data_IF_694959695536
#
_entry.id   IF_694959695536
#
_cell.length_a   1.000
_cell.length_b   1.000
_cell.length_c   1.000
_cell.angle_alpha   90.00
_cell.angle_beta   90.00
_cell.angle_gamma   90.00
#
_symmetry.space_group_name_H-M   'P 1'
#
loop_
_entity.id
_entity.type
_entity.pdbx_description
1 polymer ?
#
# COMPACT_ATOMS: atom_id res chain seq x y z
N UNK A 1 15.56 -5.47 12.37
CA UNK A 1 15.15 -4.80 13.42
C UNK A 1 16.30 -4.56 14.04
N UNK A 2 16.94 -3.81 13.90
CA UNK A 2 18.28 -3.93 14.87
C UNK A 2 18.24 -3.31 15.95
N UNK A 3 17.75 -4.18 17.10
CA UNK A 3 17.50 -2.81 18.84
C UNK A 3 19.33 -2.69 19.28
N UNK A 4 19.67 -1.42 19.11
CA UNK A 4 20.68 -1.08 19.55
C UNK A 4 20.67 -1.15 21.33
N UNK A 5 21.14 -1.73 21.98
CA UNK A 5 21.34 -2.14 23.49
C UNK A 5 21.97 -1.48 24.17
N UNK A 6 22.26 -0.25 24.25
CA UNK A 6 22.47 1.05 25.16
C UNK A 6 21.86 2.13 25.49
N UNK A 7 20.73 2.33 26.13
CA UNK A 7 20.46 2.53 27.08
C UNK A 7 19.16 3.11 27.56
N UNK A 8 18.66 3.07 29.14
CA UNK A 8 18.19 3.55 29.97
C UNK A 8 16.44 2.57 30.01
N UNK A 9 15.85 1.83 30.50
CA UNK A 9 14.81 1.22 30.12
C UNK A 9 13.39 1.91 30.37
N UNK A 10 12.45 2.15 29.03
CA UNK A 10 11.31 2.13 29.19
C UNK A 10 11.46 3.95 28.24
N UNK A 11 12.12 4.07 27.12
CA UNK A 11 12.14 4.94 26.35
C UNK A 11 12.57 3.92 25.00
N UNK A 12 11.44 3.79 24.41
CA UNK A 12 11.91 3.14 22.88
C UNK A 12 12.25 4.70 21.85
N UNK A 13 13.20 4.80 21.86
CA UNK A 13 13.79 5.67 20.74
C UNK A 13 13.79 5.22 19.25
N UNK A 14 13.03 5.46 18.31
CA UNK A 14 12.80 5.15 17.38
C UNK A 14 13.74 5.64 16.54
N UNK A 15 14.89 4.98 16.17
CA UNK A 15 15.94 5.26 15.52
C UNK A 15 15.52 5.59 13.97
N UNK A 16 16.31 5.31 12.83
CA UNK A 16 16.39 5.25 11.37
C UNK A 16 15.01 5.77 10.85
N UNK A 17 14.31 4.71 9.81
CA UNK A 17 13.27 4.88 9.04
C UNK A 17 12.20 5.08 9.62
N UNK A 18 12.11 4.64 10.81
CA UNK A 18 10.79 4.77 11.94
C UNK A 18 10.49 6.24 12.71
N UNK A 19 11.77 6.49 12.92
CA UNK A 19 11.79 7.67 13.34
C UNK A 19 11.80 9.05 12.44
N UNK A 20 11.99 8.54 11.50
CA UNK A 20 11.58 9.79 9.85
C UNK A 20 10.16 9.88 9.81
N UNK A 21 9.21 8.20 9.83
CA UNK A 21 7.99 8.45 9.80
C UNK A 21 6.89 9.06 10.99
N UNK A 22 7.54 8.69 12.05
CA UNK A 22 6.48 9.53 13.18
C UNK A 22 7.38 10.83 12.85
N UNK A 23 7.82 11.67 12.63
CA UNK A 23 8.61 13.06 12.23
C UNK A 23 7.77 13.58 11.45
N UNK A 24 7.61 12.60 10.39
CA UNK A 24 6.76 13.20 9.16
C UNK A 24 5.36 13.17 9.58
N UNK A 25 4.99 12.28 10.57
CA UNK A 25 3.34 11.92 10.85
C UNK A 25 3.16 12.95 11.95
N UNK A 26 4.14 13.64 12.97
CA UNK A 26 4.38 14.64 13.91
C UNK A 26 3.72 16.29 13.07
N UNK A 27 4.42 16.24 11.90
CA UNK A 27 4.48 17.58 11.38
C UNK A 27 3.00 17.25 10.87
N UNK A 28 2.78 16.40 9.67
CA UNK A 28 1.26 16.03 9.40
C UNK A 28 -0.12 16.59 10.48
N UNK A 29 0.12 15.96 11.75
CA UNK A 29 -0.87 16.66 12.22
C UNK A 29 -0.47 18.00 13.32
N UNK A 30 0.39 18.97 12.94
CA UNK A 30 0.78 19.79 13.13
C UNK A 30 1.45 20.13 14.92
N UNK A 31 1.27 18.50 15.38
CA UNK A 31 2.17 18.56 16.85
C UNK A 31 3.20 17.19 17.37
N UNK A 32 3.65 17.75 17.97
CA UNK A 32 4.75 16.29 18.52
C UNK A 32 3.70 15.64 18.99
N UNK A 33 3.91 13.83 18.67
CA UNK A 33 3.09 12.89 19.49
C UNK A 33 3.20 12.66 20.32
N UNK A 34 2.46 12.06 21.19
CA UNK A 34 2.80 11.40 22.74
C UNK A 34 3.25 10.21 22.85
N UNK A 35 3.60 9.58 23.54
CA UNK A 35 4.23 8.31 23.80
C UNK A 35 3.71 7.20 23.68
N UNK A 36 2.38 7.11 23.79
CA UNK A 36 1.63 6.46 23.58
C UNK A 36 0.74 6.19 22.32
N UNK A 37 0.93 7.49 21.70
CA UNK A 37 0.10 7.54 20.24
C UNK A 37 1.58 6.53 19.52
N UNK A 38 3.14 7.39 19.56
CA UNK A 38 4.22 6.87 18.96
C UNK A 38 3.80 4.98 19.44
N UNK A 39 3.77 4.66 20.55
CA UNK A 39 3.95 3.41 20.23
C UNK A 39 2.78 2.12 19.69
N UNK A 40 1.10 2.86 19.86
CA UNK A 40 0.18 3.10 18.57
C UNK A 40 0.69 2.44 17.40
N UNK A 41 1.42 3.46 16.93
CA UNK A 41 1.81 3.83 15.63
C UNK A 41 2.42 2.69 15.21
N UNK A 42 3.68 2.41 16.31
CA UNK A 42 4.28 1.38 16.20
C UNK A 42 4.15 -0.22 15.96
N UNK A 43 3.04 -0.10 17.06
CA UNK A 43 2.70 -1.81 16.58
C UNK A 43 1.83 -1.85 15.76
N UNK A 44 0.83 -0.83 15.55
CA UNK A 44 -0.05 -1.01 14.03
C UNK A 44 1.56 -1.27 12.81
N UNK A 45 2.08 -0.73 12.98
CA UNK A 45 3.04 -0.90 11.89
C UNK A 45 3.51 -2.39 11.69
N UNK A 46 4.24 -2.77 13.18
CA UNK A 46 4.59 -4.26 13.63
C UNK A 46 3.84 -5.29 12.74
N UNK A 47 1.89 -4.86 13.29
CA UNK A 47 0.95 -5.79 12.85
C UNK A 47 1.15 -5.71 10.95
N UNK A 48 1.47 -4.87 10.48
CA UNK A 48 1.74 -4.68 9.46
C UNK A 48 2.40 -5.84 8.39
N UNK A 49 3.95 -5.26 8.89
CA UNK A 49 4.95 -6.39 8.77
C UNK A 49 4.28 -7.69 8.63
N UNK A 50 4.26 -7.96 10.53
CA UNK A 50 3.97 -9.54 10.38
C UNK A 50 2.83 -10.10 9.49
N UNK A 51 1.88 -9.45 9.35
CA UNK A 51 0.77 -9.65 8.73
C UNK A 51 1.52 -9.65 6.97
N UNK A 52 2.18 -9.39 6.06
CA UNK A 52 2.74 -9.05 5.04
C UNK A 52 3.66 -10.37 4.89
N UNK A 53 4.69 -10.83 5.95
CA UNK A 53 6.04 -11.67 6.18
C UNK A 53 4.74 -13.58 6.22
N UNK A 54 3.95 -13.31 6.86
CA UNK A 54 2.85 -14.30 6.82
C UNK A 54 2.54 -14.53 5.72
N UNK A 55 1.91 -13.65 4.80
CA UNK A 55 1.18 -13.99 3.39
C UNK A 55 2.35 -14.69 2.75
N UNK A 56 4.10 -14.04 2.74
CA UNK A 56 5.23 -14.88 1.96
C UNK A 56 5.25 -16.43 2.54
N UNK A 57 5.11 -16.63 4.34
CA UNK A 57 4.99 -18.22 4.50
C UNK A 57 4.18 -19.01 3.92
N UNK A 58 2.71 -18.02 3.96
CA UNK A 58 1.57 -19.34 3.34
C UNK A 58 1.71 -18.73 1.56
N UNK A 59 3.09 -18.45 1.04
CA UNK A 59 2.94 -19.01 -0.11
C UNK A 59 2.83 -17.56 -1.52
N UNK A 60 2.26 -16.42 -0.46
CA UNK A 60 2.09 -15.21 -1.25
C UNK A 60 3.21 -14.68 -1.68
N UNK A 61 3.15 -14.00 -3.17
CA UNK A 61 4.13 -13.10 -3.78
C UNK A 61 3.70 -12.03 -3.38
N UNK A 62 5.09 -10.98 -3.67
CA UNK A 62 4.62 -9.76 -4.27
C UNK A 62 3.27 -8.86 -4.75
N UNK A 63 2.49 -7.43 -4.31
CA UNK A 63 1.56 -7.54 -5.48
C UNK A 63 1.14 -6.23 -5.57
N UNK A 64 2.66 -5.48 -6.64
CA UNK A 64 3.25 -3.88 -5.87
C UNK A 64 1.79 -3.02 -7.12
N UNK A 65 0.45 -3.40 -7.33
CA UNK A 65 -0.20 -2.97 -7.72
C UNK A 65 -2.21 -2.96 -6.59
N UNK A 66 -1.56 -3.56 -5.33
CA UNK A 66 -2.48 -4.02 -4.82
C UNK A 66 -3.06 -2.34 -4.57
N UNK A 67 -2.65 -1.07 -4.17
CA UNK A 67 -2.59 -0.27 -3.97
C UNK A 67 -4.06 0.54 -4.84
N UNK A 68 -3.91 0.44 -6.09
CA UNK A 68 -5.05 0.30 -7.12
C UNK A 68 -6.42 -0.41 -6.90
N UNK A 69 -6.52 -1.31 -5.89
CA UNK A 69 -7.79 -1.75 -5.58
C UNK A 69 -8.68 -0.93 -5.15
N UNK A 70 -7.86 0.56 -4.47
CA UNK A 70 -8.59 1.34 -3.05
C UNK A 70 -8.68 2.47 -3.89
N UNK A 71 -9.97 3.27 -3.14
CA UNK A 71 -10.06 4.67 -4.64
C UNK A 71 -9.96 5.42 -3.77
N UNK A 72 -9.13 6.91 -4.20
CA UNK A 72 -8.40 8.02 -3.44
C UNK A 72 -9.36 8.32 -2.05
N UNK A 73 -10.52 8.89 -2.50
CA UNK A 73 -11.48 9.15 -1.43
C UNK A 73 -11.42 7.73 -0.37
N UNK A 74 -10.99 6.85 -0.54
CA UNK A 74 -11.38 5.83 0.05
C UNK A 74 -10.52 5.79 1.54
N UNK A 75 -9.10 5.46 1.15
CA UNK A 75 -7.82 6.16 1.52
C UNK A 75 -7.90 6.91 2.32
N UNK A 76 -9.07 8.08 2.59
CA UNK A 76 -9.01 9.47 3.15
C UNK A 76 -10.27 9.44 4.10
N UNK A 77 -10.58 7.88 4.37
CA UNK A 77 -11.85 7.80 5.15
C UNK A 77 -11.14 6.56 5.94
N UNK A 78 -11.50 6.84 7.46
CA UNK A 78 -11.12 5.97 8.72
C UNK A 78 -12.52 4.90 8.21
N UNK A 79 -13.53 5.35 8.31
CA UNK A 79 -15.01 4.35 7.41
C UNK A 79 -14.83 2.94 6.64
N UNK A 80 -14.26 3.90 5.41
CA UNK A 80 -13.98 2.99 4.31
C UNK A 80 -12.90 2.64 4.47
N UNK A 81 -11.87 2.71 4.86
CA UNK A 81 -10.84 2.13 4.99
C UNK A 81 -10.93 0.53 6.23
N UNK A 82 -11.57 0.88 6.88
CA UNK A 82 -12.09 -0.14 7.69
C UNK A 82 -12.75 -1.25 7.20
N UNK A 83 -13.28 -0.67 6.37
CA UNK A 83 -13.80 -2.19 5.16
C UNK A 83 -13.16 -2.66 4.12
N UNK A 84 -12.42 -1.88 3.37
CA UNK A 84 -11.79 -2.05 1.98
C UNK A 84 -10.35 -2.62 2.51
N UNK A 85 -9.40 -1.68 3.25
CA UNK A 85 -8.36 -1.42 3.71
C UNK A 85 -7.57 -0.43 2.93
N UNK A 86 -6.33 -0.23 3.21
CA UNK A 86 -5.79 0.24 2.30
C UNK A 86 -5.20 0.26 1.12
N UNK A 87 -4.77 -0.99 0.92
CA UNK A 87 -4.52 -2.20 -0.11
C UNK A 87 -5.28 -3.20 -0.29
N UNK A 88 -5.35 -3.61 -1.92
CA UNK A 88 -6.37 -4.83 -1.93
C UNK A 88 -5.27 -6.21 -1.53
N UNK A 89 -4.27 -5.71 -1.83
CA UNK A 89 -2.96 -6.87 -1.19
C UNK A 89 -1.77 -6.47 -0.16
N UNK A 90 -2.21 -7.14 1.04
CA UNK A 90 -0.88 -6.70 2.24
C UNK A 90 0.33 -7.28 1.68
N UNK A 91 0.50 -7.84 0.22
CA UNK A 91 1.47 -7.77 -0.16
C UNK A 91 2.28 -6.73 -1.21
N UNK A 92 1.33 -5.37 -0.56
CA UNK A 92 1.78 -4.44 -1.70
C UNK A 92 2.76 -3.41 -0.51
N UNK A 93 3.65 -2.50 -1.09
CA UNK A 93 4.49 -1.93 -0.66
C UNK A 93 4.14 -0.74 -0.28
N UNK A 94 2.69 -0.75 0.46
CA UNK A 94 2.18 0.72 0.24
C UNK A 94 2.60 1.59 1.50
N UNK A 95 3.01 3.03 1.44
CA UNK A 95 3.04 3.91 2.44
C UNK A 95 2.26 4.26 3.40
N UNK A 96 3.07 4.93 4.32
CA UNK A 96 2.21 4.91 5.45
C UNK A 96 0.91 5.96 5.37
N UNK A 97 -0.24 5.90 5.52
CA UNK A 97 -1.17 7.12 5.31
C UNK A 97 -1.52 7.98 5.72
N UNK A 98 -0.35 8.91 5.61
CA UNK A 98 -0.64 10.37 6.39
C UNK A 98 -2.06 11.03 6.75
N UNK A 99 -2.71 11.36 7.63
CA UNK A 99 -3.39 12.48 7.25
C UNK A 99 -3.36 14.11 7.00
N UNK A 100 -4.12 14.54 6.32
CA UNK A 100 -4.10 15.71 5.84
C UNK A 100 -4.99 16.82 6.57
N UNK A 101 -5.23 17.75 6.19
CA UNK A 101 -5.92 19.19 6.51
C UNK A 101 -7.67 18.89 6.58
N UNK A 102 -8.06 18.35 5.65
CA UNK A 102 -9.13 18.00 4.72
C UNK A 102 -9.77 16.75 5.11
N UNK A 103 -8.54 15.59 5.82
CA UNK A 103 -8.90 14.15 5.54
C UNK A 103 -8.19 14.04 7.31
N UNK A 104 -8.39 14.56 8.70
CA UNK A 104 -7.74 13.94 9.81
C UNK A 104 -7.83 13.06 10.25
N UNK A 105 -9.07 12.05 9.54
CA UNK A 105 -9.12 10.78 10.00
C UNK A 105 -9.05 9.62 9.34
N UNK A 106 -7.74 9.32 9.16
CA UNK A 106 -7.47 7.96 8.52
C UNK A 106 -6.69 6.71 9.18
N UNK A 107 -6.87 5.71 8.90
CA UNK A 107 -5.93 4.74 9.07
C UNK A 107 -4.54 4.74 8.64
N UNK A 108 -3.40 4.76 9.27
CA UNK A 108 -2.23 5.15 8.83
C UNK A 108 -1.41 3.89 8.10
N UNK A 109 -2.14 2.57 8.70
CA UNK A 109 -1.53 0.89 8.03
C UNK A 109 -3.19 0.50 7.96
N UNK A 110 -3.40 -0.57 6.75
CA UNK A 110 -4.14 -1.11 6.59
C UNK A 110 -5.09 -1.70 7.80
N UNK A 111 -6.14 -1.80 8.34
CA UNK A 111 -6.54 -2.33 9.40
C UNK A 111 -7.18 -3.94 9.11
N UNK A 112 -7.22 -3.99 7.94
CA UNK A 112 -7.16 -5.19 7.14
C UNK A 112 -7.04 -5.55 6.19
N UNK A 113 -7.18 -6.88 6.14
CA UNK A 113 -6.55 -7.83 4.74
C UNK A 113 -7.56 -7.23 3.37
N UNK A 114 -6.51 -7.37 2.57
CA UNK A 114 -7.08 -6.78 1.64
C UNK A 114 -8.09 -8.11 0.82
N UNK A 115 -8.74 -7.55 -0.34
CA UNK A 115 -9.64 -8.43 -1.19
C UNK A 115 -8.69 -9.23 -2.30
N UNK A 116 -7.52 -8.91 -2.39
CA UNK A 116 -6.96 -10.11 -3.79
C UNK A 116 -6.13 -10.77 -2.24
N UNK A 117 -6.24 -10.75 -1.01
CA UNK A 117 -5.09 -11.63 -0.59
C UNK A 117 -5.76 -12.63 -0.12
N UNK A 118 -7.22 -12.51 -0.05
CA UNK A 118 -8.54 -13.41 0.92
C UNK A 118 -8.61 -14.32 -0.05
N UNK A 119 -8.67 -13.48 -1.62
CA UNK A 119 -9.25 -14.55 -2.93
C UNK A 119 -7.73 -15.43 -3.04
N UNK A 120 -6.47 -14.98 -2.94
CA UNK A 120 -5.31 -16.05 -3.20
C UNK A 120 -4.84 -16.91 -2.24
N UNK A 121 -5.59 -16.38 -0.59
CA UNK A 121 -5.73 -17.59 0.44
C UNK A 121 -6.74 -19.12 -0.02
N UNK A 122 -7.96 -18.22 -0.63
CA UNK A 122 -9.08 -19.18 -0.99
C UNK A 122 -8.61 -19.67 -2.40
N UNK A 123 -8.02 -19.61 -3.17
CA UNK A 123 -7.59 -20.13 -3.95
C UNK A 123 -6.06 -21.51 -4.03
N UNK A 124 -5.02 -21.14 -3.12
CA UNK A 124 -4.16 -21.90 -2.58
C UNK A 124 -4.54 -23.08 -1.42
N UNK A 125 -5.72 -22.51 -0.61
CA UNK A 125 -5.86 -23.55 0.33
C UNK A 125 -7.49 -23.98 0.35
N UNK A 126 -8.20 -23.92 -0.20
CA UNK A 126 -9.62 -23.79 -0.59
C UNK A 126 -9.35 -25.94 -0.60
N UNK A 127 -10.11 -26.60 0.37
CA UNK A 127 -10.71 -27.84 0.42
C UNK A 127 -11.07 -28.48 -0.36
N UNK A 128 -11.17 -29.81 -0.79
CA UNK A 128 -12.45 -30.26 -1.44
C UNK A 128 -13.37 -30.71 -0.12
N UNK A 129 -14.97 -30.48 0.26
CA UNK A 129 -15.17 -31.29 1.17
C UNK A 129 -15.70 -32.45 1.35
N UNK A 130 -15.33 -33.11 2.79
CA UNK A 130 -15.16 -34.62 3.09
C UNK A 130 -15.86 -35.64 2.53
N UNK A 131 -16.07 -36.62 2.06
CA UNK A 131 -16.98 -37.61 1.86
C UNK A 131 -17.63 -37.51 3.25
N UNK A 132 -19.13 -38.05 2.84
CA UNK A 132 -20.37 -38.08 4.04
C UNK A 132 -19.56 -38.70 4.73
N UNK A 133 -19.72 -38.89 6.03
CA UNK A 133 -19.37 -40.02 7.34
C UNK A 133 -20.50 -40.78 6.96
N UNK A 134 -19.83 -41.75 6.85
CA UNK A 134 -20.80 -42.76 6.90
C UNK A 134 -22.33 -43.22 8.32
N UNK A 135 -21.86 -42.74 9.44
CA UNK A 135 -22.95 -42.70 10.24
C UNK A 135 -23.47 -41.73 10.80
N UNK A 136 -23.65 -40.19 9.90
CA UNK A 136 -24.47 -39.29 10.14
C UNK A 136 -25.44 -38.95 8.99
N UNK A 137 -26.34 -39.83 9.19
CA UNK A 137 -27.13 -39.31 7.99
C UNK A 137 -28.19 -38.09 7.92
N UNK A 138 -27.68 -37.04 9.01
CA UNK A 138 -28.67 -35.99 9.58
C UNK A 138 -27.44 -34.14 9.71
N UNK A 139 -26.70 -34.90 8.49
CA UNK A 139 -25.32 -33.50 8.40
C UNK A 139 -25.75 -33.33 6.46
N UNK A 140 -26.68 -32.22 6.47
CA UNK A 140 -26.53 -31.50 5.67
C UNK A 140 -25.51 -31.92 4.69
N UNK A 141 -25.40 -32.13 3.19
CA UNK A 141 -24.00 -32.50 2.68
C UNK A 141 -23.39 -30.53 2.78
N UNK A 142 -22.14 -30.49 3.10
CA UNK A 142 -21.24 -29.69 2.76
C UNK A 142 -21.40 -29.08 1.16
N UNK A 143 -21.49 -28.04 0.90
CA UNK A 143 -21.81 -27.44 0.05
C UNK A 143 -21.77 -28.44 -1.02
N UNK A 144 -23.27 -28.22 -1.93
CA UNK A 144 -23.42 -29.27 -2.99
C UNK A 144 -21.84 -28.33 -4.43
N UNK A 145 -21.26 -27.66 -4.03
CA UNK A 145 -20.35 -26.70 -5.25
C UNK A 145 -19.02 -27.38 -5.14
N UNK A 146 -18.53 -28.63 -6.38
CA UNK A 146 -17.32 -29.10 -6.72
C UNK A 146 -16.30 -27.83 -6.06
N UNK A 147 -14.87 -29.12 -6.12
CA UNK A 147 -13.99 -27.68 -5.47
C UNK A 147 -13.63 -27.11 -6.64
N UNK A 148 -13.94 -27.66 -7.94
CA UNK A 148 -13.28 -27.08 -9.41
C UNK A 148 -14.19 -25.85 -9.56
N UNK A 149 -15.58 -25.72 -9.60
CA UNK A 149 -16.32 -24.93 -9.60
C UNK A 149 -15.84 -23.72 -8.77
N UNK A 150 -15.98 -23.92 -7.35
CA UNK A 150 -15.73 -23.11 -6.64
C UNK A 150 -13.90 -22.31 -7.05
N UNK A 151 -13.19 -23.33 -7.65
CA UNK A 151 -11.72 -22.34 -8.24
C UNK A 151 -11.82 -22.07 -9.55
N UNK A 152 -12.85 -22.23 -10.10
CA UNK A 152 -13.39 -21.48 -11.62
C UNK A 152 -13.73 -19.96 -11.06
N UNK A 153 -14.61 -20.20 -9.88
CA UNK A 153 -15.09 -18.61 -9.59
C UNK A 153 -13.84 -17.95 -8.93
N UNK A 154 -13.11 -18.45 -8.53
CA UNK A 154 -12.13 -17.64 -7.86
C UNK A 154 -11.28 -17.35 -8.75
N UNK A 155 -10.81 -18.01 -9.85
CA UNK A 155 -10.46 -17.72 -11.06
C UNK A 155 -10.95 -16.37 -11.90
N UNK A 156 -12.22 -16.51 -11.81
CA UNK A 156 -12.90 -15.58 -12.74
C UNK A 156 -13.20 -14.04 -11.63
N UNK A 157 -13.00 -14.22 -10.39
CA UNK A 157 -12.64 -13.07 -9.98
C UNK A 157 -11.35 -12.14 -9.38
N UNK A 158 -10.55 -13.34 -9.62
CA UNK A 158 -9.40 -13.04 -10.09
C UNK A 158 -8.78 -11.99 -11.24
N UNK A 159 -9.46 -11.54 -12.46
CA UNK A 159 -9.55 -10.96 -13.27
C UNK A 159 -9.72 -9.11 -12.98
N UNK A 160 -10.33 -9.40 -11.99
CA UNK A 160 -10.67 -7.79 -11.29
C UNK A 160 -9.87 -7.60 -10.77
N UNK A 161 -8.29 -7.96 -10.23
CA UNK A 161 -7.01 -7.64 -9.81
C UNK A 161 -6.14 -7.13 -10.57
N UNK A 162 -6.18 -6.25 -10.43
CA UNK A 162 -4.60 -5.77 -10.67
C UNK A 162 -3.04 -6.70 -10.07
N UNK A 163 -2.14 -6.78 -10.71
CA UNK A 163 -1.26 -7.64 -10.03
C UNK A 163 -0.04 -7.00 -10.54
N UNK A 164 0.77 -7.28 -9.91
CA UNK A 164 2.42 -6.85 -10.64
C UNK A 164 3.71 -7.69 -9.26
N UNK A 165 4.52 -8.62 -10.26
CA UNK A 165 5.16 -9.43 -9.11
C UNK A 165 7.01 -8.50 -9.53
N UNK A 166 7.61 -9.05 -8.74
CA UNK A 166 9.34 -8.88 -8.72
C UNK A 166 9.92 -8.38 -9.98
N UNK A 167 9.38 -9.54 -11.02
CA UNK A 167 10.23 -9.14 -12.21
C UNK A 167 9.78 -8.52 -13.00
N UNK A 168 8.46 -8.06 -12.44
CA UNK A 168 7.27 -7.06 -13.43
C UNK A 168 8.40 -5.70 -12.80
N UNK A 169 7.98 -5.49 -11.79
CA UNK A 169 8.67 -4.37 -11.44
C UNK A 169 10.29 -4.28 -11.73
N UNK A 170 10.92 -4.81 -11.93
CA UNK A 170 12.07 -4.70 -12.57
C UNK A 170 12.13 -4.17 -14.12
N UNK A 171 11.05 -4.42 -14.83
CA UNK A 171 11.03 -3.53 -16.31
C UNK A 171 10.78 -2.35 -16.29
N UNK A 172 10.45 -1.73 -15.21
CA UNK A 172 10.26 -0.37 -14.75
C UNK A 172 9.17 0.04 -16.20
N UNK A 173 7.97 -0.94 -16.88
CA UNK A 173 7.67 -0.75 -18.26
C UNK A 173 6.06 0.19 -17.36
N UNK A 174 5.89 -0.24 -16.71
CA UNK A 174 4.01 0.01 -15.89
C UNK A 174 4.52 1.04 -14.72
N UNK A 175 4.03 2.28 -14.85
CA UNK A 175 4.18 2.89 -13.79
C UNK A 175 3.44 3.04 -12.56
N UNK A 176 2.34 1.90 -12.88
CA UNK A 176 1.06 1.56 -12.16
C UNK A 176 1.99 0.15 -11.19
N UNK A 177 3.04 -0.46 -11.47
CA UNK A 177 3.87 -1.65 -11.09
C UNK A 177 4.97 -0.85 -10.30
N UNK A 178 4.43 -0.15 -8.97
CA UNK A 178 5.52 0.72 -8.07
C UNK A 178 5.49 0.41 -7.26
N UNK A 179 6.39 0.56 -6.05
CA UNK A 179 6.29 0.26 -4.43
C UNK A 179 6.30 1.71 -4.32
N UNK A 180 5.79 1.63 -2.70
CA UNK A 180 5.53 3.41 -2.25
C UNK A 180 4.28 4.19 -3.08
N UNK A 181 3.60 3.52 -3.90
CA UNK A 181 2.64 3.85 -4.21
C UNK A 181 1.09 4.04 -3.25
N UNK A 182 -0.09 4.57 -3.53
CA UNK A 182 -0.91 4.48 -2.85
C UNK A 182 -2.22 4.75 -3.77
N UNK A 183 -3.97 4.08 -3.39
CA UNK A 183 -4.89 4.33 -4.67
C UNK A 183 -4.80 3.79 -5.77
N UNK A 184 -6.14 4.02 -6.03
CA UNK A 184 -6.47 3.79 -7.59
C UNK A 184 -6.45 5.11 -8.50
N UNK A 185 -5.33 5.93 -8.17
CA UNK A 185 -4.80 6.73 -8.21
C UNK A 185 -3.50 7.56 -7.80
N UNK A 186 -2.44 6.92 -8.16
CA UNK A 186 -1.00 7.03 -7.84
C UNK A 186 -0.76 8.65 -8.25
N UNK A 187 -1.20 9.33 -9.59
CA UNK A 187 -0.43 10.49 -9.22
C UNK A 187 -2.09 11.57 -8.50
N UNK A 188 -2.80 11.43 -8.48
CA UNK A 188 -3.52 12.09 -6.73
C UNK A 188 -2.69 11.79 -5.85
N UNK A 189 -2.34 11.10 -5.60
CA UNK A 189 -1.62 10.63 -4.24
C UNK A 189 -0.24 11.09 -4.32
N UNK A 190 0.53 10.82 -5.26
CA UNK A 190 2.26 12.20 -5.22
C UNK A 190 1.92 13.30 -5.40
N UNK A 191 0.44 13.76 -5.81
CA UNK A 191 0.29 15.56 -5.95
C UNK A 191 -0.12 16.10 -4.54
N UNK A 192 -1.21 15.09 -3.54
CA UNK A 192 -0.79 15.03 -2.35
C UNK A 192 0.22 15.11 -1.29
N UNK A 193 0.95 14.16 -1.99
CA UNK A 193 2.38 14.02 -1.29
C UNK A 193 3.33 15.57 -1.31
N UNK A 194 3.48 15.84 -2.46
CA UNK A 194 3.99 17.08 -2.75
C UNK A 194 3.59 18.16 -2.05
N UNK A 195 2.23 18.70 -2.15
CA UNK A 195 1.75 19.29 -1.27
C UNK A 195 1.82 19.30 0.45
N UNK A 196 2.01 18.19 0.22
CA UNK A 196 1.97 17.63 2.33
C UNK A 196 3.85 17.92 2.18
N UNK A 197 4.68 17.66 1.39
CA UNK A 197 6.13 18.06 1.49
C UNK A 197 6.30 19.57 1.80
N UNK A 198 5.88 20.33 0.84
CA UNK A 198 6.10 22.01 0.36
C UNK A 198 5.09 22.12 2.37
N UNK A 199 4.39 21.92 2.76
CA UNK A 199 3.67 22.00 4.19
C UNK A 199 4.69 22.10 5.46
N UNK A 200 5.33 20.96 5.24
CA UNK A 200 6.29 20.53 5.89
C UNK A 200 7.72 21.40 5.94
N UNK A 201 8.20 21.60 4.64
CA UNK A 201 8.77 22.71 4.46
C UNK A 201 8.78 23.82 4.90
N UNK A 202 7.64 24.37 4.77
CA UNK A 202 7.45 25.54 5.49
C UNK A 202 7.77 25.92 6.94
N UNK A 203 7.45 24.42 7.67
CA UNK A 203 7.41 24.64 9.49
C UNK A 203 8.20 24.11 9.82
N UNK A 204 9.05 23.85 8.90
CA UNK A 204 10.48 22.65 9.17
C UNK A 204 11.63 22.92 10.67
N UNK A 205 11.91 24.23 10.20
CA UNK A 205 12.63 24.18 11.20
C UNK A 205 11.98 24.55 12.68
N UNK A 206 10.35 24.91 12.90
CA UNK A 206 9.97 25.04 14.46
C UNK A 206 9.59 23.41 14.63
N UNK A 207 9.81 22.50 13.48
CA UNK A 207 9.04 20.91 14.00
C UNK A 207 10.37 20.15 14.26
N UNK A 208 11.90 20.46 13.27
CA UNK A 208 12.76 19.81 13.50
C UNK A 208 13.90 19.93 14.34
N UNK A 209 13.92 21.23 14.97
CA UNK A 209 14.82 21.93 16.30
C UNK A 209 14.24 22.45 17.30
N UNK A 210 14.41 21.35 18.31
CA UNK A 210 13.64 21.41 19.59
C UNK A 210 14.62 22.52 20.01
N UNK A 211 14.21 23.44 21.30
CA UNK A 211 15.06 23.63 22.41
C UNK A 211 16.27 23.41 22.72
N UNK A 212 17.32 23.65 22.70
CA UNK A 212 18.71 22.80 22.82
C UNK A 212 19.31 21.72 21.87
N UNK A 213 18.58 22.08 21.45
CA UNK A 213 18.90 20.85 20.05
C UNK A 213 19.83 21.66 18.85
N UNK A 214 21.08 20.95 18.20
CA UNK A 214 21.89 21.73 17.29
C UNK A 214 20.66 21.51 15.94
N UNK A 215 21.22 22.66 15.22
CA UNK A 215 20.38 23.07 14.13
C UNK A 215 20.95 22.11 12.93
N UNK A 216 22.06 20.92 12.75
CA UNK A 216 22.23 19.88 12.17
C UNK A 216 21.24 19.15 12.08
N UNK A 217 19.75 19.01 12.57
CA UNK A 217 19.07 18.04 12.47
C UNK A 217 18.12 18.74 11.61
N UNK A 218 17.99 20.06 11.53
CA UNK A 218 17.26 21.37 10.23
C UNK A 218 18.01 20.62 8.92
N UNK A 219 19.10 20.43 9.09
CA UNK A 219 20.08 20.53 7.86
C UNK A 219 19.70 18.85 6.98
N UNK A 220 19.43 17.74 8.37
CA UNK A 220 19.10 16.26 7.95
C UNK A 220 17.21 16.46 7.62
N UNK A 221 16.94 16.95 8.09
CA UNK A 221 15.28 17.24 7.89
C UNK A 221 15.08 18.19 6.35
N UNK A 222 15.62 19.07 5.66
CA UNK A 222 15.58 19.50 4.85
C UNK A 222 16.01 18.15 3.54
N UNK A 223 17.14 17.86 3.74
CA UNK A 223 18.06 16.87 2.72
C UNK A 223 16.40 15.68 2.72
N UNK A 224 15.56 15.41 4.01
CA UNK A 224 15.12 14.18 3.82
C UNK A 224 13.34 14.58 3.29
N UNK A 225 13.13 15.79 3.03
CA UNK A 225 11.85 16.84 2.36
C UNK A 225 12.24 16.60 0.93
N UNK A 226 13.84 17.15 0.48
CA UNK A 226 14.15 17.10 -0.61
C UNK A 226 13.84 15.70 -1.49
N UNK A 227 14.78 14.77 -1.02
CA UNK A 227 14.89 13.11 -1.01
C UNK A 227 13.43 12.97 -1.09
N UNK A 228 12.73 12.82 -0.64
CA UNK A 228 11.27 12.46 -0.24
C UNK A 228 10.63 13.20 -2.01
N UNK A 229 10.78 14.76 -2.40
CA UNK A 229 10.27 15.14 -3.41
C UNK A 229 10.88 14.51 -4.95
N UNK A 230 11.96 14.80 -4.47
CA UNK A 230 12.75 13.96 -5.68
C UNK A 230 12.21 12.38 -5.95
N UNK A 231 12.00 11.52 -5.11
CA UNK A 231 11.70 9.73 -5.20
C UNK A 231 10.28 10.34 -5.50
N UNK A 232 9.53 11.35 -5.09
CA UNK A 232 8.32 11.37 -5.78
C UNK A 232 8.00 11.70 -7.32
N UNK A 233 8.91 12.76 -7.65
CA UNK A 233 8.65 13.37 -8.97
C UNK A 233 9.52 12.14 -9.96
N UNK A 234 10.42 11.33 -9.39
CA UNK A 234 10.83 10.20 -10.82
C UNK A 234 9.52 9.20 -10.73
N UNK A 235 8.80 8.77 -9.61
CA UNK A 235 7.56 8.42 -9.85
C UNK A 235 6.76 8.76 -10.89
N UNK A 236 6.31 9.99 -11.14
CA UNK A 236 5.44 10.77 -11.21
C UNK A 236 6.06 10.71 -13.33
N UNK A 237 7.22 11.10 -13.42
CA UNK A 237 8.04 11.07 -14.42
C UNK A 237 7.88 9.59 -15.11
N UNK A 238 7.55 8.57 -14.50
CA UNK A 238 7.57 7.09 -15.22
C UNK A 238 6.44 7.05 -15.81
N UNK A 239 5.28 8.20 -15.29
CA UNK A 239 3.86 7.83 -16.46
C UNK A 239 3.98 8.99 -17.63
N UNK A 240 5.12 9.09 -18.07
CA UNK A 240 5.36 9.61 -19.51
C UNK A 240 5.72 8.44 -20.21
N UNK A 241 5.41 8.58 -20.88
CA UNK A 241 5.52 7.07 -22.09
C UNK A 241 5.14 5.72 -21.42
N UNK A 242 5.06 5.83 -20.45
CA UNK A 242 4.76 4.61 -19.67
C UNK A 242 3.64 3.36 -20.39
N UNK A 243 3.85 2.52 -20.21
CA UNK A 243 2.34 0.95 -20.50
C UNK A 243 1.86 0.43 -19.16
N UNK A 244 0.67 0.25 -19.12
CA UNK A 244 -0.19 -0.35 -18.79
C UNK A 244 0.08 -1.74 -18.92
N UNK A 245 0.41 -2.75 -18.47
CA UNK A 245 0.44 -4.49 -18.36
C UNK A 245 -0.78 -5.20 -17.49
N UNK A 246 -1.17 -5.74 -18.01
CA UNK A 246 -2.11 -6.70 -17.52
C UNK A 246 -1.94 -8.20 -18.14
N UNK A 247 -1.87 -8.85 -17.03
CA UNK A 247 -2.34 -10.58 -17.27
C UNK A 247 -3.83 -10.60 -17.70
N UNK A 248 -3.64 -11.19 -19.20
CA UNK A 248 -5.05 -11.71 -19.96
C UNK A 248 -4.33 -13.34 -20.36
N UNK A 249 -5.43 -14.07 -20.45
CA UNK A 249 -5.56 -15.27 -20.51
C UNK A 249 -6.69 -15.64 -21.09
N UNK A 250 -6.42 -16.68 -21.92
CA UNK A 250 -7.87 -17.18 -22.66
C UNK A 250 -8.68 -17.96 -21.84
N UNK A 251 -9.69 -18.09 -21.19
CA UNK A 251 -10.60 -18.96 -20.63
C UNK A 251 -10.76 -20.41 -21.76
N UNK A 252 -11.30 -21.19 -21.32
CA UNK A 252 -11.69 -22.71 -21.70
C UNK A 252 -12.62 -22.38 -23.25
N UNK A 253 -13.41 -21.58 -23.15
CA UNK A 253 -14.56 -21.57 -24.04
C UNK A 253 -13.87 -20.28 -25.07
N UNK A 254 -12.92 -20.40 -25.07
CA UNK A 254 -11.67 -19.48 -26.07
C UNK A 254 -12.15 -18.21 -25.79
N UNK A 255 -13.05 -17.36 -25.26
CA UNK A 255 -12.98 -16.26 -24.66
C UNK A 255 -12.24 -16.01 -23.66
N UNK A 256 -11.97 -14.07 -23.73
CA UNK A 256 -11.14 -13.76 -22.75
C UNK A 256 -11.83 -12.10 -22.16
N UNK A 257 -11.24 -11.67 -21.37
CA UNK A 257 -11.77 -10.58 -20.57
C UNK A 257 -11.22 -9.64 -21.33
N UNK A 258 -12.01 -8.48 -21.88
CA UNK A 258 -12.01 -7.61 -22.71
C UNK A 258 -11.14 -6.18 -22.11
N UNK A 259 -9.72 -7.00 -21.60
CA UNK A 259 -8.71 -5.76 -21.18
C UNK A 259 -7.52 -6.19 -22.41
N UNK A 260 -6.71 -5.12 -23.09
CA UNK A 260 -5.54 -5.04 -23.19
C UNK A 260 -4.07 -5.66 -22.37
N UNK A 261 -3.28 -6.57 -23.25
CA UNK A 261 -2.56 -7.01 -22.44
C UNK A 261 -0.80 -5.99 -22.04
N UNK A 262 -1.19 -4.68 -22.94
CA UNK A 262 -0.54 -3.76 -22.78
C UNK A 262 -0.95 -2.56 -23.59
N UNK A 263 -0.92 -1.51 -22.68
CA UNK A 263 -1.57 -0.34 -23.30
C UNK A 263 -0.87 0.95 -23.29
N UNK A 264 -0.62 1.94 -24.06
CA UNK A 264 -0.01 3.09 -23.82
C UNK A 264 -0.53 4.01 -22.32
N UNK A 265 0.09 4.52 -21.97
CA UNK A 265 -0.75 4.89 -20.66
C UNK A 265 -1.85 6.30 -21.50
N UNK A 266 -2.89 6.35 -20.86
CA UNK A 266 -3.54 7.21 -22.14
C UNK A 266 -2.94 8.91 -21.89
N UNK A 267 -3.78 9.25 -23.17
CA UNK A 267 -2.48 10.77 -23.36
C UNK A 267 -3.34 11.71 -22.12
N UNK A 268 -4.08 11.82 -21.59
CA UNK A 268 -4.90 12.86 -20.76
C UNK A 268 -4.26 12.84 -19.61
N UNK A 269 -3.69 10.85 -18.82
CA UNK A 269 -2.62 10.74 -17.70
C UNK A 269 -1.50 11.08 -18.08
N UNK A 270 -0.68 11.32 -19.18
CA UNK A 270 0.58 11.78 -19.35
C UNK A 270 0.41 13.15 -19.38
N UNK A 271 -0.27 13.92 -20.06
CA UNK A 271 -0.48 15.09 -19.99
C UNK A 271 -0.72 15.64 -18.34
N UNK A 272 -1.68 14.86 -17.69
CA UNK A 272 -1.67 15.26 -15.69
C UNK A 272 0.00 14.58 -15.28
N UNK A 273 0.14 14.18 -15.34
CA UNK A 273 1.62 13.69 -14.97
C UNK A 273 2.81 14.48 -15.74
N UNK A 274 2.87 15.14 -16.80
CA UNK A 274 3.64 16.09 -16.92
C UNK A 274 3.33 17.39 -16.65
N UNK A 275 2.37 18.16 -16.49
CA UNK A 275 1.73 19.20 -15.70
C UNK A 275 2.03 19.02 -14.29
N UNK A 276 2.01 17.56 -13.72
CA UNK A 276 2.62 17.56 -11.89
C UNK A 276 4.51 17.92 -12.08
N UNK A 277 4.97 17.33 -13.14
CA UNK A 277 6.61 17.18 -12.97
C UNK A 277 6.81 18.85 -13.35
N UNK A 278 6.08 19.70 -14.10
CA UNK A 278 6.63 20.86 -14.44
C UNK A 278 6.58 21.96 -12.89
N UNK A 279 5.48 21.25 -12.25
CA UNK A 279 5.00 21.81 -10.85
C UNK A 279 5.80 21.22 -9.42
N UNK A 280 6.97 20.42 -9.61
CA UNK A 280 7.29 20.10 -8.38
C UNK A 280 8.51 20.94 -8.23
#
# INVERSE_FOLDING_TARGET
>A
VILDRHRVPGRLRVGGDWGKKISLLSAAVGKPLTTSKRDDILGQGLKHVVTHETGHILGLRHNFKGSLGVTYNCIRSASCTAVHGLTASVMDYVPVNYPSADSPDVHLFSPVLGSYDKLAIRYGYTEEAPPPSTGDMNKEPMSSVSLESQLKQVLLEAENFATCYDSDRISKQDPACAAYDMSADPLAYYEDEMRRLADVQRNLLNTSVMPGAPYTHYGEAVDQVLLMAESTGIKVTDWLGGMSNHYVYRRADGTHAPKMARRAVPADVQRRALALTLNI
#
